data_IF_549475248648
#
_entry.id   IF_549475248648
#
_cell.length_a   1.000
_cell.length_b   1.000
_cell.length_c   1.000
_cell.angle_alpha   90.00
_cell.angle_beta   90.00
_cell.angle_gamma   90.00
#
_symmetry.space_group_name_H-M   'P 1'
#
loop_
_entity.id
_entity.type
_entity.pdbx_description
1 polymer ?
#
# COMPACT_ATOMS: atom_id res chain seq x y z
N UNK A 1 13.91 -13.61 2.77
CA UNK A 1 14.13 -12.23 1.42
C UNK A 1 12.90 -12.56 0.13
N UNK A 2 12.84 -13.79 -0.16
CA UNK A 2 12.86 -14.65 -1.44
C UNK A 2 11.15 -14.19 -2.06
N UNK A 3 10.43 -14.26 -1.04
CA UNK A 3 9.14 -13.79 -1.41
C UNK A 3 9.22 -12.10 -1.47
N UNK A 4 9.42 -11.52 -0.39
CA UNK A 4 9.30 -9.94 -0.85
C UNK A 4 10.17 -9.55 -2.12
N UNK A 5 11.45 -10.07 -2.37
CA UNK A 5 12.29 -10.19 -3.14
C UNK A 5 11.58 -10.43 -4.63
N UNK A 6 10.96 -10.77 -4.99
CA UNK A 6 9.80 -11.46 -5.92
C UNK A 6 9.05 -10.55 -6.14
N UNK A 7 8.00 -9.57 -5.07
CA UNK A 7 7.26 -8.97 -5.43
C UNK A 7 7.71 -7.81 -5.87
N UNK A 8 9.09 -7.31 -5.27
CA UNK A 8 9.52 -6.08 -5.69
C UNK A 8 10.21 -6.29 -7.02
N UNK A 9 10.47 -7.12 -7.83
CA UNK A 9 11.24 -7.87 -8.99
C UNK A 9 9.83 -7.65 -9.61
N UNK A 10 8.44 -7.86 -9.39
CA UNK A 10 7.24 -7.77 -10.56
C UNK A 10 7.03 -6.37 -10.46
N UNK A 11 7.25 -5.57 -9.38
CA UNK A 11 7.24 -3.89 -9.50
C UNK A 11 8.05 -3.53 -10.75
N UNK A 12 9.23 -3.60 -10.13
CA UNK A 12 10.16 -3.55 -11.20
C UNK A 12 10.61 -3.57 -12.55
N UNK A 13 9.91 -5.26 -12.61
CA UNK A 13 9.41 -5.02 -14.54
C UNK A 13 8.95 -4.05 -15.35
N UNK A 14 7.93 -3.45 -14.36
CA UNK A 14 7.02 -2.35 -15.29
C UNK A 14 7.80 -1.29 -15.35
N UNK A 15 9.58 -0.84 -15.08
CA UNK A 15 9.87 0.19 -14.98
C UNK A 15 10.26 0.02 -16.61
N UNK A 16 10.30 1.60 -17.55
CA UNK A 16 10.77 1.49 -18.92
C UNK A 16 10.94 3.08 -19.24
N UNK A 17 11.53 3.55 -20.04
CA UNK A 17 11.88 4.98 -20.23
C UNK A 17 10.73 5.29 -20.60
N UNK A 18 9.47 5.34 -21.10
CA UNK A 18 8.19 5.96 -21.16
C UNK A 18 7.33 5.59 -20.44
N UNK A 19 7.57 5.24 -18.94
CA UNK A 19 6.46 4.94 -18.03
C UNK A 19 7.21 5.82 -17.03
N UNK A 20 6.84 7.26 -16.45
CA UNK A 20 6.67 8.45 -15.64
C UNK A 20 6.26 7.89 -14.06
N UNK A 21 5.34 6.97 -13.87
CA UNK A 21 4.48 6.84 -12.35
C UNK A 21 3.86 5.25 -12.47
N UNK A 22 4.45 4.25 -11.70
CA UNK A 22 3.63 3.28 -11.43
C UNK A 22 2.89 2.54 -10.37
N UNK A 23 1.62 2.69 -10.69
CA UNK A 23 0.59 2.85 -9.51
C UNK A 23 -0.01 1.15 -9.66
N UNK A 24 0.64 0.77 -8.25
CA UNK A 24 0.76 -0.65 -7.80
C UNK A 24 -0.45 -0.78 -6.60
N UNK A 25 -1.88 -1.23 -6.75
CA UNK A 25 -2.45 -1.68 -5.98
C UNK A 25 -2.48 -2.85 -4.94
N UNK A 26 -2.12 -2.63 -3.76
CA UNK A 26 -1.93 -3.88 -3.05
C UNK A 26 -3.38 -4.53 -2.63
N UNK A 27 -3.83 -5.51 -3.01
CA UNK A 27 -5.52 -6.00 -2.36
C UNK A 27 -4.79 -6.58 -0.78
N UNK A 28 -6.27 -6.70 -0.70
CA UNK A 28 -6.29 -7.03 0.64
C UNK A 28 -6.47 -6.02 1.58
N UNK A 29 -6.59 -6.67 3.34
CA UNK A 29 -6.65 -5.28 4.13
C UNK A 29 -6.01 -5.54 4.78
N UNK A 30 -5.36 -3.83 5.25
CA UNK A 30 -3.97 -4.07 6.71
C UNK A 30 -4.68 -4.40 7.60
N UNK A 31 -3.89 -5.75 8.24
CA UNK A 31 -4.03 -6.45 9.39
C UNK A 31 -4.77 -7.47 9.11
N UNK A 32 -4.89 -7.90 8.01
CA UNK A 32 -4.87 -9.57 7.41
C UNK A 32 -3.27 -9.95 7.53
N UNK A 33 -3.02 -11.24 7.76
CA UNK A 33 -2.13 -12.28 7.45
C UNK A 33 -1.46 -12.08 6.14
N UNK A 34 -2.58 -12.22 5.25
CA UNK A 34 -2.24 -12.31 3.75
C UNK A 34 -1.00 -11.16 3.44
N UNK A 35 -1.86 -10.33 3.83
CA UNK A 35 -1.30 -8.69 3.69
C UNK A 35 0.52 -8.75 3.72
N UNK A 36 0.67 -8.81 4.73
CA UNK A 36 2.34 -9.06 5.69
C UNK A 36 3.46 -8.84 4.36
N UNK A 37 3.48 -9.90 3.64
CA UNK A 37 4.60 -9.92 2.30
C UNK A 37 4.65 -8.80 1.62
N UNK A 38 3.74 -8.24 1.06
CA UNK A 38 3.09 -7.07 0.24
C UNK A 38 3.55 -5.55 1.01
N UNK A 39 3.14 -6.00 2.50
CA UNK A 39 3.60 -4.50 3.01
C UNK A 39 5.44 -4.37 3.38
N UNK A 40 5.89 -5.70 3.83
CA UNK A 40 7.36 -6.05 3.96
C UNK A 40 8.11 -5.61 2.61
N UNK A 41 7.30 -6.01 1.47
CA UNK A 41 8.00 -5.63 0.23
C UNK A 41 8.48 -3.97 -0.39
N UNK A 42 6.74 -3.40 -0.38
CA UNK A 42 6.69 -2.02 -0.62
C UNK A 42 7.61 -0.99 0.67
N UNK A 43 7.75 -1.97 1.88
CA UNK A 43 8.48 -1.30 3.05
C UNK A 43 9.92 -0.68 2.72
N UNK A 44 10.65 -2.10 1.85
CA UNK A 44 12.11 -1.98 1.13
C UNK A 44 11.83 -2.10 0.34
N UNK A 45 11.22 -1.70 -0.68
CA UNK A 45 11.32 -1.11 -1.92
C UNK A 45 11.39 0.39 -1.85
N UNK A 46 10.46 0.92 -0.83
CA UNK A 46 10.85 2.78 -0.30
C UNK A 46 12.86 3.13 -0.49
N UNK A 47 12.98 2.04 0.33
CA UNK A 47 14.80 1.79 0.61
C UNK A 47 15.35 1.86 -0.22
N UNK A 48 14.97 1.09 -1.62
CA UNK A 48 15.79 0.59 -2.49
C UNK A 48 15.75 2.11 -3.40
N UNK A 49 14.51 2.68 -4.25
CA UNK A 49 14.56 3.35 -4.92
C UNK A 49 14.41 5.01 -4.03
N UNK A 50 14.28 5.19 -2.56
CA UNK A 50 14.50 6.11 -1.99
C UNK A 50 12.68 6.96 -2.12
N UNK A 51 13.05 7.46 -0.62
CA UNK A 51 11.73 7.88 -0.19
C UNK A 51 11.05 9.52 -1.24
N UNK A 52 11.51 10.19 -2.43
CA UNK A 52 11.27 10.87 -3.21
C UNK A 52 10.60 10.05 -4.24
N UNK A 53 10.72 8.64 -4.71
CA UNK A 53 10.18 7.90 -5.43
C UNK A 53 8.99 7.54 -5.55
N UNK A 54 8.62 7.39 -4.27
CA UNK A 54 7.56 6.71 -4.13
C UNK A 54 6.34 7.31 -2.72
N UNK A 55 5.56 6.88 -3.32
CA UNK A 55 4.04 7.61 -2.13
C UNK A 55 2.98 6.40 -2.10
N UNK A 56 2.68 6.78 -0.63
CA UNK A 56 1.92 5.47 -0.16
C UNK A 56 0.37 5.96 -0.22
N UNK A 57 -0.58 5.72 -0.44
CA UNK A 57 -1.95 5.66 -0.35
C UNK A 57 -2.77 4.89 0.32
N UNK A 58 -3.52 5.32 1.55
CA UNK A 58 -3.97 4.40 1.70
C UNK A 58 -5.97 4.85 2.43
N UNK A 59 -6.47 3.92 1.47
CA UNK A 59 -7.96 3.75 1.91
C UNK A 59 -8.40 3.14 2.90
N UNK A 60 -9.44 4.07 3.16
CA UNK A 60 -9.85 3.73 4.83
C UNK A 60 -11.55 4.03 4.59
N UNK A 61 -12.01 3.42 5.71
CA UNK A 61 -13.68 3.81 5.74
C UNK A 61 -13.62 4.54 6.61
N UNK A 62 -15.37 5.73 6.34
CA UNK A 62 -15.65 6.38 7.34
C UNK A 62 -17.01 6.63 7.38
N UNK A 63 -17.31 5.32 8.32
CA UNK A 63 -18.83 5.20 8.44
C UNK A 63 -19.70 6.10 8.70
N UNK A 64 -20.64 6.49 8.59
CA UNK A 64 -21.79 7.06 8.85
C UNK A 64 -22.84 6.26 9.99
N UNK A 65 -23.29 6.46 11.00
CA UNK A 65 -23.62 6.32 12.55
C UNK A 65 -25.43 6.20 12.51
N UNK A 66 -26.18 6.49 11.67
CA UNK A 66 -27.46 6.81 11.70
C UNK A 66 -27.96 7.09 12.51
N UNK A 67 -28.37 6.61 13.95
CA UNK A 67 -28.61 6.71 15.23
C UNK A 67 -27.98 8.06 15.70
N UNK A 68 -26.88 8.46 15.89
CA UNK A 68 -26.08 9.76 16.29
C UNK A 68 -26.15 10.45 15.09
N UNK A 69 -26.41 10.37 14.08
CA UNK A 69 -26.49 11.21 13.07
C UNK A 69 -24.69 11.81 12.67
N UNK A 70 -23.54 10.88 12.97
CA UNK A 70 -22.06 11.15 13.08
C UNK A 70 -21.24 10.69 12.27
N UNK A 71 -20.35 10.77 11.18
CA UNK A 71 -19.13 10.45 10.90
C UNK A 71 -18.54 10.04 11.61
N UNK A 72 -17.56 8.88 11.72
CA UNK A 72 -16.87 8.26 12.93
C UNK A 72 -15.71 8.31 12.30
N UNK A 73 -14.11 8.92 12.39
CA UNK A 73 -13.19 8.87 12.08
C UNK A 73 -12.31 7.13 12.72
N UNK A 74 -12.89 7.21 13.32
CA UNK A 74 -11.85 5.84 14.88
C UNK A 74 -11.27 5.06 13.93
N UNK A 75 -12.27 4.44 12.73
CA UNK A 75 -11.63 2.85 11.99
C UNK A 75 -10.59 3.65 10.99
N UNK A 76 -10.20 4.70 10.68
CA UNK A 76 -9.31 4.98 9.69
C UNK A 76 -7.48 5.62 10.93
N UNK A 77 -7.98 5.98 11.75
CA UNK A 77 -6.98 6.20 13.04
C UNK A 77 -6.07 4.85 13.41
N UNK A 78 -7.17 3.62 13.60
CA UNK A 78 -6.51 2.18 14.26
C UNK A 78 -5.97 1.89 12.94
#
# INVERSE_FOLDING_TARGET
PHITNEIKRRINRLVSDDVDVIITEVGGTVGDIEILPFLEAIRQFRLDVGRNNVCYVHVTLVPFIGPSGEMKTKPTQH
#
